data_IF_283816096526
#
_entry.id   IF_283816096526
#
_cell.length_a   1.000
_cell.length_b   1.000
_cell.length_c   1.000
_cell.angle_alpha   90.00
_cell.angle_beta   90.00
_cell.angle_gamma   90.00
#
_symmetry.space_group_name_H-M   'P 1'
#
loop_
_entity.id
_entity.type
_entity.pdbx_description
1 polymer ?
#
# COMPACT_ATOMS: atom_id res chain seq x y z
N UNK A 1 -12.63 21.13 -9.94
CA UNK A 1 -11.99 21.42 -8.45
C UNK A 1 -11.06 20.58 -9.12
N UNK A 2 -9.85 20.73 -7.93
CA UNK A 2 -8.42 19.87 -7.74
C UNK A 2 -8.87 18.95 -7.00
N UNK A 3 -9.33 17.20 -7.36
CA UNK A 3 -9.07 16.51 -6.10
C UNK A 3 -7.85 16.60 -5.25
N UNK A 4 -7.97 17.07 -3.81
CA UNK A 4 -7.36 16.89 -3.20
C UNK A 4 -7.00 15.34 -2.55
N UNK A 5 -6.08 14.42 -2.93
CA UNK A 5 -5.45 13.70 -3.28
C UNK A 5 -5.04 13.28 -1.75
N UNK A 6 -5.77 12.45 -1.04
CA UNK A 6 -5.01 12.36 0.21
C UNK A 6 -3.72 10.64 0.05
N UNK A 7 -2.99 11.20 0.08
CA UNK A 7 -2.13 9.85 0.29
C UNK A 7 -1.75 9.79 1.80
N UNK A 8 -2.54 8.57 1.98
CA UNK A 8 -1.71 7.74 3.27
C UNK A 8 -1.04 7.20 3.40
N UNK A 9 0.19 7.36 3.82
CA UNK A 9 1.75 7.19 3.80
C UNK A 9 1.34 6.53 5.09
N UNK A 10 2.43 4.94 5.12
CA UNK A 10 2.28 4.56 6.40
C UNK A 10 3.94 5.35 7.21
N UNK A 11 4.88 5.17 6.40
CA UNK A 11 5.67 6.34 6.81
C UNK A 11 6.54 6.85 5.66
N UNK A 12 7.25 8.04 5.72
CA UNK A 12 8.49 8.82 4.88
C UNK A 12 9.46 9.01 5.37
N UNK A 13 10.85 8.63 5.19
CA UNK A 13 12.04 8.15 5.89
C UNK A 13 12.95 8.53 5.02
N UNK A 14 14.06 9.64 5.88
CA UNK A 14 15.14 10.01 5.08
C UNK A 14 16.20 9.62 6.03
N UNK A 15 17.00 8.94 4.77
CA UNK A 15 18.33 7.91 5.68
C UNK A 15 19.72 7.86 5.11
N UNK A 16 20.32 8.52 5.70
CA UNK A 16 22.00 8.51 5.61
C UNK A 16 22.56 7.77 5.31
N UNK A 17 23.72 7.77 4.55
CA UNK A 17 24.73 6.50 4.31
C UNK A 17 24.85 5.43 4.60
N UNK A 18 24.77 5.84 6.45
CA UNK A 18 25.21 4.93 7.37
C UNK A 18 24.27 4.29 8.04
N UNK A 19 22.70 4.36 7.52
CA UNK A 19 21.81 3.90 7.72
C UNK A 19 20.48 4.35 8.70
N UNK A 20 21.37 5.36 9.32
CA UNK A 20 20.88 6.35 10.45
C UNK A 20 19.22 6.93 9.62
N UNK A 21 18.39 7.21 10.65
CA UNK A 21 17.07 7.73 10.08
C UNK A 21 17.24 9.17 10.74
N UNK A 22 17.50 9.95 9.15
CA UNK A 22 17.57 11.69 9.79
C UNK A 22 16.18 12.51 9.56
N UNK A 23 15.09 11.96 9.46
CA UNK A 23 13.64 12.55 9.45
C UNK A 23 13.01 11.46 9.07
N UNK A 24 11.61 11.04 9.98
CA UNK A 24 10.33 10.59 9.57
C UNK A 24 9.31 11.09 9.87
N UNK A 25 8.23 10.87 8.95
CA UNK A 25 7.11 11.08 9.33
C UNK A 25 6.01 9.63 9.39
N UNK A 26 5.24 9.34 9.81
CA UNK A 26 4.99 8.61 10.10
C UNK A 26 3.56 8.62 10.95
N UNK A 27 2.33 8.13 10.46
CA UNK A 27 1.14 8.12 10.50
C UNK A 27 0.81 6.68 11.60
N UNK A 28 1.59 5.93 11.16
CA UNK A 28 1.04 4.45 12.15
C UNK A 28 2.55 3.64 12.54
N UNK A 29 2.77 3.58 13.92
CA UNK A 29 4.54 2.90 14.37
C UNK A 29 4.26 1.59 14.17
N UNK A 30 5.26 1.12 13.12
CA UNK A 30 5.43 -0.55 13.01
C UNK A 30 6.13 -0.36 14.25
N UNK A 31 5.98 -2.12 14.77
CA UNK A 31 7.08 -2.63 15.78
C UNK A 31 8.78 -2.21 15.17
N UNK A 32 9.24 -1.58 15.75
CA UNK A 32 10.85 -1.49 15.69
C UNK A 32 11.45 -2.80 15.75
N UNK A 33 11.31 -4.11 15.42
CA UNK A 33 11.72 -5.07 15.22
C UNK A 33 12.98 -4.97 13.98
N UNK A 34 13.47 -5.02 13.85
CA UNK A 34 15.27 -3.83 13.20
C UNK A 34 14.94 -4.81 11.85
N UNK A 35 15.59 -3.66 10.79
CA UNK A 35 15.09 -3.60 9.45
C UNK A 35 15.05 -4.63 9.06
N UNK A 36 14.45 -5.61 7.96
CA UNK A 36 14.31 -6.98 7.83
C UNK A 36 15.27 -7.04 6.92
N UNK A 37 16.08 -8.38 6.31
CA UNK A 37 17.30 -8.34 5.70
C UNK A 37 17.22 -7.48 3.96
N UNK A 38 16.09 -7.53 3.81
CA UNK A 38 15.15 -7.30 2.59
C UNK A 38 15.09 -5.84 2.50
N UNK A 39 14.81 -4.40 3.72
CA UNK A 39 15.11 -3.31 3.93
C UNK A 39 16.08 -2.89 3.65
N UNK A 40 17.24 -3.39 4.34
CA UNK A 40 18.79 -2.98 3.98
C UNK A 40 19.37 -3.30 2.54
N UNK A 41 19.01 -4.96 1.95
CA UNK A 41 19.20 -4.40 0.87
C UNK A 41 18.95 -3.61 -0.26
N UNK A 42 17.57 -3.07 -0.30
CA UNK A 42 16.87 -2.34 -0.31
C UNK A 42 17.61 -0.29 -0.32
N UNK A 43 17.84 -0.09 0.36
CA UNK A 43 18.79 1.01 1.19
C UNK A 43 20.31 0.76 0.03
N UNK A 44 21.07 -0.46 0.31
CA UNK A 44 22.25 -0.44 -0.61
C UNK A 44 22.08 -0.38 -1.85
N UNK A 45 21.13 -1.25 -2.35
CA UNK A 45 20.89 -0.84 -3.80
C UNK A 45 20.01 0.56 -4.40
N UNK A 46 19.81 1.55 -3.77
CA UNK A 46 19.36 2.75 -3.06
C UNK A 46 20.42 4.00 -3.20
N UNK A 47 21.39 3.44 -2.29
CA UNK A 47 22.88 3.81 -1.83
C UNK A 47 23.84 3.66 -3.15
N UNK A 48 23.87 2.52 -4.21
CA UNK A 48 24.20 2.86 -5.38
C UNK A 48 23.30 3.48 -6.45
N UNK A 49 22.55 4.29 -5.99
CA UNK A 49 21.76 4.76 -6.79
C UNK A 49 20.62 4.47 -7.63
N UNK A 50 20.34 3.54 -7.28
CA UNK A 50 18.83 2.79 -7.88
C UNK A 50 17.36 3.12 -7.15
N UNK A 51 16.36 3.48 -8.41
CA UNK A 51 15.51 3.32 -7.60
C UNK A 51 15.02 1.78 -7.20
N UNK A 52 14.53 1.65 -6.25
CA UNK A 52 13.93 -0.14 -5.14
C UNK A 52 12.36 0.44 -5.24
N UNK A 53 11.38 -0.56 -5.86
CA UNK A 53 10.42 -0.95 -5.01
C UNK A 53 9.93 -2.16 -4.32
N UNK A 54 9.65 -2.40 -3.37
CA UNK A 54 9.29 -3.57 -2.81
C UNK A 54 8.30 -3.65 -2.44
N UNK A 55 7.21 -4.95 -2.22
CA UNK A 55 6.15 -5.85 -1.44
C UNK A 55 6.70 -6.10 -0.36
N UNK A 56 6.58 -6.18 0.80
CA UNK A 56 6.79 -6.41 2.14
C UNK A 56 5.27 -6.40 3.40
N UNK A 57 5.39 -8.03 3.90
CA UNK A 57 4.63 -7.78 4.78
C UNK A 57 5.23 -7.68 6.44
N UNK A 58 4.64 -6.54 6.67
CA UNK A 58 5.22 -6.15 8.26
C UNK A 58 4.30 -6.19 9.03
N UNK A 59 4.75 -7.17 9.92
CA UNK A 59 4.05 -8.10 11.06
C UNK A 59 3.56 -6.18 12.51
N UNK A 60 2.81 -6.31 13.09
CA UNK A 60 2.65 -4.69 13.74
C UNK A 60 1.76 -5.54 15.02
N UNK A 61 2.33 -4.63 15.95
CA UNK A 61 2.19 -5.62 17.54
C UNK A 61 1.09 -5.88 18.43
N UNK A 62 1.24 -7.20 18.21
CA UNK A 62 0.33 -7.83 19.59
C UNK A 62 -1.48 -8.01 19.77
N UNK A 63 -1.97 -7.40 18.25
CA UNK A 63 -3.27 -7.18 18.34
C UNK A 63 -3.90 -7.05 17.04
N UNK A 64 -2.84 -6.61 15.94
CA UNK A 64 -3.09 -6.43 14.75
C UNK A 64 -2.78 -7.42 13.46
N UNK A 65 -4.06 -7.75 12.83
CA UNK A 65 -3.05 -8.70 11.42
C UNK A 65 -1.66 -7.77 11.00
N UNK A 66 -1.17 -8.50 10.32
CA UNK A 66 0.00 -7.83 9.44
C UNK A 66 -0.13 -7.59 8.40
N UNK A 67 0.44 -6.75 7.73
CA UNK A 67 -0.02 -5.24 6.88
C UNK A 67 0.74 -5.34 5.78
N UNK A 68 0.22 -6.06 4.37
CA UNK A 68 1.14 -5.96 3.00
C UNK A 68 0.78 -4.42 2.78
N UNK A 69 2.35 -3.70 2.85
CA UNK A 69 2.67 -2.57 2.08
C UNK A 69 4.08 -2.92 0.87
N UNK A 70 3.59 -1.56 0.41
CA UNK A 70 4.12 -1.17 -0.65
C UNK A 70 5.59 0.08 -0.20
N UNK A 71 6.68 -0.10 -0.22
CA UNK A 71 7.32 0.56 -0.28
C UNK A 71 8.69 1.42 -0.96
N UNK A 72 8.88 2.29 -1.59
CA UNK A 72 9.35 2.77 -2.76
C UNK A 72 10.87 3.61 -1.89
N UNK A 73 12.05 3.24 -2.57
CA UNK A 73 13.46 3.97 -2.33
C UNK A 73 13.73 4.08 -3.35
N UNK A 74 14.16 5.30 -2.59
CA UNK A 74 15.03 6.51 -4.15
C UNK A 74 16.11 6.99 -3.05
N UNK A 75 17.28 7.09 -4.60
CA UNK A 75 18.94 7.93 -3.94
C UNK A 75 18.53 9.48 -3.54
N UNK A 76 18.35 10.03 -2.77
CA UNK A 76 18.91 11.32 -2.80
C UNK A 76 20.56 11.47 -2.82
N UNK A 77 20.22 12.98 -4.43
CA UNK A 77 21.93 12.95 -5.05
C UNK A 77 22.16 13.80 -4.63
N UNK A 78 23.10 14.18 -4.10
CA UNK A 78 24.31 14.92 -4.13
C UNK A 78 24.45 16.04 -5.60
N UNK A 79 25.71 17.20 -5.46
CA UNK A 79 26.27 17.43 -6.45
C UNK A 79 27.38 16.58 -7.05
N UNK A 80 27.04 16.09 -8.07
CA UNK A 80 27.67 15.40 -9.26
C UNK A 80 26.94 14.28 -9.54
N UNK A 81 25.68 14.26 -8.46
CA UNK A 81 24.60 13.04 -9.26
C UNK A 81 25.27 11.95 -8.40
N UNK A 82 26.27 11.74 -7.24
CA UNK A 82 26.46 10.80 -6.22
C UNK A 82 24.97 10.46 -4.82
N UNK A 83 24.85 9.66 -5.02
CA UNK A 83 24.08 9.51 -3.75
C UNK A 83 24.33 9.76 -2.39
N UNK A 84 23.79 10.43 -1.27
CA UNK A 84 24.12 11.18 -0.14
C UNK A 84 23.26 10.60 0.70
N UNK A 85 22.27 10.03 0.45
CA UNK A 85 20.64 9.43 1.56
C UNK A 85 20.18 9.00 0.49
N UNK A 86 18.72 8.57 0.98
CA UNK A 86 18.18 7.99 0.50
C UNK A 86 16.34 8.38 1.26
N UNK A 87 15.81 8.49 0.33
CA UNK A 87 14.71 8.50 0.80
C UNK A 87 13.16 7.65 0.69
N UNK A 88 12.39 6.88 1.81
CA UNK A 88 11.60 5.76 1.80
C UNK A 88 10.24 5.87 1.88
N UNK A 89 9.70 5.74 1.18
CA UNK A 89 8.21 5.77 0.94
C UNK A 89 7.37 4.60 1.40
N UNK A 90 6.63 4.68 2.65
CA UNK A 90 5.99 3.56 2.63
C UNK A 90 4.61 3.32 2.86
N UNK A 91 3.79 3.00 2.16
CA UNK A 91 2.18 2.56 1.76
C UNK A 91 1.55 1.43 1.57
N UNK A 92 0.35 1.36 2.84
CA UNK A 92 -0.31 0.25 3.02
C UNK A 92 -1.31 -0.08 1.81
N UNK A 93 -1.40 -1.46 1.83
CA UNK A 93 -2.26 -2.25 0.44
C UNK A 93 -3.08 -2.47 1.11
N UNK A 94 -4.31 -1.29 1.42
CA UNK A 94 -5.55 -1.15 2.35
C UNK A 94 -6.70 -0.95 1.45
N UNK A 95 -7.80 -0.19 2.05
CA UNK A 95 -9.21 0.33 1.54
C UNK A 95 -8.34 1.60 1.03
N UNK A 96 -8.24 2.51 1.56
CA UNK A 96 -7.81 3.90 0.98
C UNK A 96 -6.65 3.41 -0.20
N UNK A 97 -5.81 2.77 -0.28
CA UNK A 97 -5.50 2.39 -1.62
C UNK A 97 -6.33 1.64 -2.52
N UNK A 98 -6.98 0.96 -2.14
CA UNK A 98 -7.73 0.87 -3.35
C UNK A 98 -8.64 1.97 -4.09
N UNK A 99 -9.22 2.77 -2.85
CA UNK A 99 -10.13 4.36 -2.96
C UNK A 99 -9.14 4.85 -3.90
N UNK A 100 -7.71 5.06 -3.52
CA UNK A 100 -6.68 5.55 -4.61
C UNK A 100 -7.11 5.13 -5.99
N UNK A 101 -6.67 3.82 -6.31
CA UNK A 101 -6.97 3.39 -7.78
C UNK A 101 -8.24 3.40 -8.50
N UNK A 102 -9.53 3.34 -7.75
CA UNK A 102 -10.88 3.51 -8.30
C UNK A 102 -10.88 5.31 -8.35
N UNK A 103 -10.63 6.03 -7.47
CA UNK A 103 -10.57 7.60 -8.01
C UNK A 103 -9.85 7.59 -9.42
N UNK A 104 -8.54 6.64 -9.67
CA UNK A 104 -7.69 7.06 -10.69
C UNK A 104 -8.11 6.51 -11.85
N UNK A 105 -8.82 5.42 -11.66
CA UNK A 105 -9.30 4.45 -12.52
C UNK A 105 -10.55 4.47 -13.29
N UNK A 106 -11.44 4.43 -12.48
CA UNK A 106 -12.87 4.58 -12.41
C UNK A 106 -13.50 3.28 -12.51
N UNK A 107 -13.03 2.56 -12.03
CA UNK A 107 -13.30 1.37 -11.45
C UNK A 107 -13.30 0.39 -10.46
N UNK A 108 -14.03 -0.07 -9.33
CA UNK A 108 -14.23 -1.00 -8.12
C UNK A 108 -12.79 -1.64 -8.33
N UNK A 109 -12.16 -1.65 -6.93
CA UNK A 109 -11.57 -2.32 -6.82
C UNK A 109 -11.06 -3.29 -5.63
N UNK A 110 -10.90 -4.39 -5.62
CA UNK A 110 -10.55 -5.46 -4.59
C UNK A 110 -9.33 -6.08 -4.77
N UNK A 111 -8.19 -5.95 -3.52
CA UNK A 111 -6.92 -6.20 -3.65
C UNK A 111 -7.00 -7.42 -2.80
N UNK A 112 -6.11 -8.57 -3.74
CA UNK A 112 -6.39 -9.90 -2.39
C UNK A 112 -4.95 -9.93 -2.83
N UNK A 113 -4.53 -10.43 -1.77
CA UNK A 113 -3.65 -11.93 -1.87
C UNK A 113 -3.91 -13.15 -1.29
N UNK A 114 -3.40 -13.98 -1.87
CA UNK A 114 -4.11 -15.56 -1.95
C UNK A 114 -5.73 -15.52 -1.84
N UNK A 115 -5.99 -15.85 -1.05
CA UNK A 115 -7.89 -15.98 -0.67
C UNK A 115 -8.08 -14.94 -0.09
N UNK A 116 -7.25 -13.71 1.07
CA UNK A 116 -7.57 -12.63 1.66
C UNK A 116 -7.79 -11.67 0.45
N UNK A 117 -8.88 -10.88 1.35
CA UNK A 117 -8.64 -9.00 0.57
C UNK A 117 -8.07 -8.51 2.02
N UNK A 118 -7.30 -8.00 0.71
CA UNK A 118 -6.11 -6.45 1.28
C UNK A 118 -6.64 -5.36 1.77
N UNK A 119 -7.58 -4.83 0.45
CA UNK A 119 -8.30 -3.42 0.63
C UNK A 119 -9.92 -3.74 -0.48
N UNK A 120 -10.60 -2.77 -0.03
CA UNK A 120 -11.28 -3.03 -1.09
C UNK A 120 -11.98 -1.24 -1.34
N UNK A 121 -12.34 -0.77 -2.69
CA UNK A 121 -13.02 0.68 -2.68
C UNK A 121 -14.21 0.43 -2.34
N UNK A 122 -15.11 -1.04 -2.25
CA UNK A 122 -16.43 -1.37 -2.26
C UNK A 122 -16.75 -1.28 -0.46
N UNK A 123 -17.96 -0.38 -0.43
CA UNK A 123 -18.39 -0.38 1.43
C UNK A 123 -18.47 -2.16 1.79
N UNK A 124 -18.36 -2.23 2.89
CA UNK A 124 -17.98 -3.86 3.87
C UNK A 124 -20.07 -4.08 3.35
N UNK A 125 -20.68 -3.70 3.69
CA UNK A 125 -21.90 -3.93 3.45
C UNK A 125 -22.40 -4.38 1.70
N UNK A 126 -21.60 -4.05 0.84
CA UNK A 126 -21.57 -4.53 -0.47
C UNK A 126 -20.66 -5.95 -0.80
N UNK A 127 -20.04 -5.52 0.39
CA UNK A 127 -19.02 -6.90 -0.14
C UNK A 127 -19.36 -8.47 0.46
N UNK A 128 -19.78 -8.17 2.40
CA UNK A 128 -20.62 -9.18 2.58
C UNK A 128 -22.00 -9.30 2.55
N UNK A 129 -22.52 -8.67 1.17
CA UNK A 129 -24.09 -9.03 0.70
C UNK A 129 -23.82 -9.62 -0.62
N UNK A 130 -22.95 -9.48 -1.29
CA UNK A 130 -22.85 -10.59 -2.68
C UNK A 130 -21.80 -11.94 -2.44
N UNK A 131 -20.88 -11.75 -1.68
CA UNK A 131 -19.80 -12.87 -1.64
C UNK A 131 -19.12 -12.91 -0.73
N UNK A 132 -19.15 -13.81 0.22
CA UNK A 132 -18.37 -14.51 1.29
C UNK A 132 -17.35 -14.06 0.92
N UNK A 133 -15.80 -13.06 1.14
CA UNK A 133 -14.63 -12.58 0.83
C UNK A 133 -13.54 -13.86 0.42
N UNK A 134 -14.23 -15.29 0.61
CA UNK A 134 -12.60 -15.99 0.23
C UNK A 134 -13.85 -16.26 -1.35
N UNK A 135 -14.54 -16.13 -1.66
CA UNK A 135 -14.81 -16.14 -3.30
C UNK A 135 -14.23 -15.11 -4.04
N UNK A 136 -14.27 -14.00 -3.29
CA UNK A 136 -13.99 -12.93 -4.46
C UNK A 136 -12.15 -13.14 -4.94
N UNK A 137 -11.04 -13.35 -3.78
CA UNK A 137 -9.96 -13.63 -3.99
C UNK A 137 -9.90 -14.70 -4.40
N UNK A 138 -10.47 -15.60 -5.25
CA UNK A 138 -9.89 -16.68 -6.25
C UNK A 138 -9.93 -16.59 -7.49
N UNK A 139 -9.06 -16.98 -8.22
CA UNK A 139 -9.03 -17.16 -9.80
C UNK A 139 -9.91 -17.94 -10.65
N UNK A 140 -10.61 -19.03 -10.05
CA UNK A 140 -11.16 -19.88 -10.23
C UNK A 140 -12.45 -19.58 -10.58
N UNK A 141 -13.19 -18.59 -10.03
CA UNK A 141 -14.74 -18.14 -9.81
C UNK A 141 -14.97 -16.45 -10.69
N UNK A 142 -15.81 -16.79 -11.41
CA UNK A 142 -16.05 -15.51 -11.84
C UNK A 142 -17.48 -15.14 -10.94
N UNK A 143 -16.98 -13.81 -10.44
CA UNK A 143 -17.79 -12.91 -9.42
C UNK A 143 -18.28 -12.23 -9.95
N UNK A 144 -19.84 -12.04 -10.49
CA UNK A 144 -20.48 -11.14 -10.79
C UNK A 144 -20.84 -10.21 -9.82
N UNK A 145 -20.47 -8.69 -9.44
CA UNK A 145 -20.89 -7.80 -8.95
C UNK A 145 -22.18 -7.09 -9.28
N UNK A 146 -22.92 -6.95 -9.31
CA UNK A 146 -24.07 -6.46 -9.74
C UNK A 146 -24.18 -5.72 -8.34
N UNK A 147 -24.07 -4.00 -9.16
CA UNK A 147 -24.43 -2.83 -8.30
C UNK A 147 -25.91 -2.71 -8.32
N UNK A 148 -26.70 -1.88 -7.43
CA UNK A 148 -27.77 -1.74 -7.47
C UNK A 148 -28.33 -0.94 -8.70
N UNK A 149 -28.34 -1.59 -9.49
CA UNK A 149 -29.18 -0.77 -10.89
C UNK A 149 -30.79 -1.27 -10.32
N UNK A 150 -31.70 -0.81 -10.51
CA UNK A 150 -32.96 -0.81 -10.92
C UNK A 150 -33.58 -0.37 -9.00
N UNK A 151 -34.57 1.28 -8.95
CA UNK A 151 -35.71 1.19 -9.00
C UNK A 151 -36.32 2.15 -10.18
N UNK A 152 -36.45 1.79 -11.25
CA UNK A 152 -37.57 2.09 -12.13
C UNK A 152 -38.86 1.69 -12.32
N UNK A 153 -39.79 2.15 -11.14
CA UNK A 153 -40.89 1.77 -11.50
C UNK A 153 -41.89 2.65 -12.81
N UNK A 154 -42.15 1.33 -13.46
CA UNK A 154 -42.96 1.56 -14.52
C UNK A 154 -44.39 1.28 -13.68
N UNK A 155 -45.62 2.30 -13.22
CA UNK A 155 -47.00 2.59 -13.63
C UNK A 155 -47.15 3.74 -14.12
#
# INVERSE_FOLDING_TARGET
MPAQYHVFLVTLDVVAKDHHIVGQLEDVQPSTDSPAAAEITSLEQALDGHTVTTLQLIPVPSSSSPIWVLRVTVPILGRANTPIGVLTATQAIDDDFALSLEQKTGFKVVLCQGTHILGSSMRESSLNQFLSGNALCTTDKVNVIDGPQHFHHHW
#
